data_IF_726230966875
#
_entry.id   IF_726230966875
#
_cell.length_a   1.000
_cell.length_b   1.000
_cell.length_c   1.000
_cell.angle_alpha   90.00
_cell.angle_beta   90.00
_cell.angle_gamma   90.00
#
_symmetry.space_group_name_H-M   'P 1'
#
loop_
_entity.id
_entity.type
_entity.pdbx_description
1 polymer ?
#
# COMPACT_ATOMS: atom_id res chain seq x y z
N UNK A 1 3.54 2.85 21.03
CA UNK A 1 3.06 1.74 20.46
C UNK A 1 4.64 0.96 19.97
N UNK A 2 5.33 1.73 18.68
CA UNK A 2 6.60 1.29 18.42
C UNK A 2 7.79 1.83 19.35
N UNK A 3 7.58 3.08 19.33
CA UNK A 3 8.61 3.98 20.79
C UNK A 3 8.98 3.07 21.78
N UNK A 4 7.65 2.76 22.16
CA UNK A 4 7.64 1.37 23.49
C UNK A 4 8.51 0.30 23.15
N UNK A 5 8.53 -0.39 22.06
CA UNK A 5 9.54 -1.57 21.68
C UNK A 5 10.81 -0.87 21.96
N UNK A 6 11.26 -0.14 21.43
CA UNK A 6 12.94 0.59 22.09
C UNK A 6 13.00 1.08 23.74
N UNK A 7 12.23 0.78 24.34
CA UNK A 7 11.57 1.16 25.94
C UNK A 7 11.65 2.22 26.22
N UNK A 8 11.40 3.21 25.54
CA UNK A 8 10.75 4.34 25.88
C UNK A 8 9.47 4.86 25.27
N UNK A 9 8.70 5.48 25.83
CA UNK A 9 7.06 5.70 25.23
C UNK A 9 6.69 7.33 25.58
N UNK A 10 8.33 7.88 25.56
CA UNK A 10 8.31 9.70 25.71
C UNK A 10 7.87 10.04 24.27
N UNK A 11 6.76 11.33 24.32
CA UNK A 11 6.03 11.94 22.92
C UNK A 11 7.73 12.54 22.37
N UNK A 12 8.80 12.58 22.59
CA UNK A 12 10.40 12.94 21.71
C UNK A 12 10.49 11.64 21.08
N UNK A 13 10.58 10.63 21.69
CA UNK A 13 11.16 9.66 21.15
C UNK A 13 9.88 8.83 20.02
N UNK A 14 8.80 9.00 20.28
CA UNK A 14 7.31 8.63 19.30
C UNK A 14 7.69 9.67 18.22
N UNK A 15 7.72 10.90 18.20
CA UNK A 15 7.99 11.87 17.41
C UNK A 15 9.03 11.80 16.22
N UNK A 16 10.06 11.00 17.06
CA UNK A 16 11.64 10.52 16.08
C UNK A 16 11.61 9.39 15.11
N UNK A 17 10.56 8.70 16.01
CA UNK A 17 10.53 7.39 15.55
C UNK A 17 9.37 7.43 14.37
N UNK A 18 8.66 8.13 14.17
CA UNK A 18 7.51 8.31 13.46
C UNK A 18 7.85 9.06 12.08
N UNK A 19 8.95 9.85 12.09
CA UNK A 19 9.82 10.85 11.50
C UNK A 19 11.27 10.03 10.50
N UNK A 20 11.54 9.31 11.22
CA UNK A 20 12.20 8.08 11.05
C UNK A 20 11.65 7.32 9.64
N UNK A 21 10.73 6.38 10.21
CA UNK A 21 9.68 5.79 9.51
C UNK A 21 9.48 6.12 8.02
N UNK A 22 8.95 7.27 8.10
CA UNK A 22 8.17 8.23 6.72
C UNK A 22 9.98 8.67 5.92
N UNK A 23 10.93 8.85 6.83
CA UNK A 23 12.26 9.52 5.68
C UNK A 23 12.51 8.11 5.20
N UNK A 24 12.62 6.66 5.58
CA UNK A 24 12.82 5.48 5.26
C UNK A 24 11.86 4.82 4.06
N UNK A 25 10.78 5.52 4.54
CA UNK A 25 9.56 4.39 4.15
C UNK A 25 9.23 3.69 3.01
N UNK A 26 10.10 4.90 1.86
CA UNK A 26 9.79 4.95 0.50
C UNK A 26 10.93 3.79 -0.63
N UNK A 27 12.17 3.54 0.27
CA UNK A 27 13.23 2.46 0.26
C UNK A 27 13.00 0.92 0.32
N UNK A 28 11.95 1.24 1.70
CA UNK A 28 11.29 0.25 2.42
C UNK A 28 10.04 -0.73 1.56
N UNK A 29 9.39 0.50 1.37
CA UNK A 29 8.03 0.13 -0.19
C UNK A 29 8.49 -0.08 -0.90
N UNK A 30 10.07 0.35 -1.29
CA UNK A 30 10.75 -0.75 -2.82
C UNK A 30 11.48 -1.90 -2.62
N UNK A 31 11.48 -2.66 -1.56
CA UNK A 31 11.71 -3.97 -1.21
C UNK A 31 13.33 -3.95 -0.37
N UNK A 32 13.59 -2.75 0.54
CA UNK A 32 14.73 -2.32 1.02
C UNK A 32 14.09 -3.92 2.51
N UNK A 33 15.65 -4.41 2.94
CA UNK A 33 14.96 -5.48 3.97
C UNK A 33 15.25 -4.74 5.26
N UNK A 34 13.75 -5.79 5.96
CA UNK A 34 13.59 -5.43 6.92
C UNK A 34 14.70 -4.71 8.26
N UNK A 35 16.16 -5.30 7.99
CA UNK A 35 16.88 -5.46 9.41
C UNK A 35 17.60 -3.68 8.76
N UNK A 36 17.77 -3.66 7.72
CA UNK A 36 18.34 -2.22 7.13
C UNK A 36 17.12 -1.43 7.42
N UNK A 37 15.81 -1.58 6.85
CA UNK A 37 15.28 -0.35 7.36
C UNK A 37 14.96 0.26 9.01
N UNK A 38 14.67 -1.10 9.96
CA UNK A 38 15.21 -0.77 11.15
C UNK A 38 15.80 -0.45 12.20
N UNK A 39 17.55 -1.13 11.11
CA UNK A 39 18.62 -0.57 11.84
C UNK A 39 18.87 1.39 11.90
N UNK A 40 18.64 1.80 10.44
CA UNK A 40 18.04 3.17 10.40
C UNK A 40 16.98 3.69 10.93
N UNK A 41 16.25 3.50 11.40
CA UNK A 41 15.39 3.93 12.14
C UNK A 41 16.05 4.35 13.43
N UNK A 42 16.52 2.79 14.18
CA UNK A 42 17.37 2.78 15.51
C UNK A 42 18.38 3.75 15.60
N UNK A 43 19.16 4.09 14.48
CA UNK A 43 20.31 4.74 14.14
C UNK A 43 19.70 6.39 14.49
N UNK A 44 18.68 6.61 13.24
CA UNK A 44 17.93 7.98 13.65
C UNK A 44 17.26 8.65 15.15
N UNK A 45 17.16 7.45 15.45
CA UNK A 45 16.74 7.83 16.98
C UNK A 45 17.41 7.50 18.38
N UNK A 46 19.01 7.42 17.83
CA UNK A 46 19.83 7.24 18.56
C UNK A 46 19.66 6.23 19.55
N UNK A 47 19.30 5.32 19.32
CA UNK A 47 18.71 3.78 20.02
C UNK A 47 20.04 2.54 19.16
N UNK A 48 19.90 1.57 20.30
CA UNK A 48 21.05 0.17 19.51
C UNK A 48 20.47 -0.47 18.39
N UNK A 49 21.12 -0.66 17.08
CA UNK A 49 20.14 -1.75 16.74
C UNK A 49 19.43 -2.84 17.32
N UNK A 50 18.40 -3.32 16.74
CA UNK A 50 16.85 -3.98 17.56
C UNK A 50 17.76 -5.81 16.82
N UNK A 51 17.51 -6.24 18.09
CA UNK A 51 17.97 -7.55 18.71
C UNK A 51 17.23 -8.50 17.59
N UNK A 52 17.39 -9.60 17.24
CA UNK A 52 16.51 -10.46 16.19
C UNK A 52 15.05 -10.55 16.59
N UNK A 53 15.20 -10.66 18.34
CA UNK A 53 13.61 -10.66 18.53
C UNK A 53 12.74 -9.24 18.48
N UNK A 54 13.46 -8.32 18.66
CA UNK A 54 12.93 -7.08 18.58
C UNK A 54 12.74 -6.56 17.74
N UNK A 55 13.37 -7.00 16.24
CA UNK A 55 13.25 -6.39 14.95
C UNK A 55 11.87 -7.42 14.41
N UNK A 56 11.85 -8.91 15.09
CA UNK A 56 10.59 -9.46 14.71
C UNK A 56 9.43 -8.80 15.00
N UNK A 57 9.25 -8.19 16.39
CA UNK A 57 8.27 -7.47 16.91
C UNK A 57 7.72 -6.03 15.89
N UNK A 58 8.65 -5.43 15.89
CA UNK A 58 8.58 -4.10 14.91
C UNK A 58 8.26 -4.48 13.83
N UNK A 59 8.73 -5.39 13.29
CA UNK A 59 7.95 -6.08 11.61
C UNK A 59 6.27 -6.53 11.66
N UNK A 60 6.54 -7.29 12.72
CA UNK A 60 4.81 -7.46 13.26
C UNK A 60 3.70 -6.75 13.17
N UNK A 61 4.33 -5.58 14.33
CA UNK A 61 3.72 -4.45 14.84
C UNK A 61 3.05 -3.27 13.87
N UNK A 62 4.08 -3.29 12.67
CA UNK A 62 3.95 -2.24 11.48
C UNK A 62 3.40 -2.93 10.49
N UNK A 63 3.08 -4.47 10.11
CA UNK A 63 2.17 -4.36 8.94
C UNK A 63 0.90 -4.95 9.57
N UNK A 64 1.18 -5.20 10.91
CA UNK A 64 0.01 -5.14 11.60
C UNK A 64 -1.13 -4.01 11.50
N UNK A 65 -0.42 -2.83 11.42
CA UNK A 65 -1.03 -1.68 11.69
C UNK A 65 -1.46 -0.98 10.17
N UNK A 66 -0.44 -1.36 9.16
CA UNK A 66 -1.03 -1.05 8.31
C UNK A 66 -1.55 -1.90 7.28
N UNK A 67 -2.08 -2.84 7.17
CA UNK A 67 -2.53 -3.94 6.47
C UNK A 67 -3.84 -3.65 6.73
N UNK A 68 -4.76 -2.58 7.68
CA UNK A 68 -6.04 -2.69 8.02
C UNK A 68 -6.53 -2.20 6.84
N UNK A 69 -7.87 -3.11 6.35
CA UNK A 69 -8.83 -2.73 5.36
C UNK A 69 -9.79 -1.69 5.99
N UNK A 70 -10.43 -1.03 4.44
CA UNK A 70 -10.97 0.19 4.82
C UNK A 70 -12.54 -0.64 4.63
N UNK A 71 -13.86 -0.46 5.12
CA UNK A 71 -14.54 -1.79 5.50
C UNK A 71 -16.03 -0.87 4.10
N UNK A 72 -15.80 0.45 4.11
CA UNK A 72 -16.14 0.89 2.70
C UNK A 72 -15.82 0.70 1.21
N UNK A 73 -14.92 0.63 1.03
CA UNK A 73 -14.08 0.61 -0.08
C UNK A 73 -14.10 -0.87 -0.06
N UNK A 74 -13.95 -2.29 1.17
CA UNK A 74 -14.24 -3.37 0.68
C UNK A 74 -15.64 -4.00 0.24
N UNK A 75 -16.81 -2.82 0.55
CA UNK A 75 -18.18 -2.50 0.08
C UNK A 75 -18.04 -2.65 -1.13
N UNK A 76 -17.76 -1.67 -1.92
CA UNK A 76 -17.01 -1.30 -2.86
C UNK A 76 -17.03 -2.40 -3.83
N UNK A 77 -15.46 -3.29 -3.42
CA UNK A 77 -14.97 -4.39 -4.14
C UNK A 77 -16.00 -5.83 -4.07
N UNK A 78 -16.64 -5.37 -3.14
CA UNK A 78 -17.67 -6.68 -3.18
C UNK A 78 -18.71 -6.19 -4.19
N UNK A 79 -19.40 -5.38 -4.43
CA UNK A 79 -20.37 -4.87 -5.26
C UNK A 79 -19.67 -4.97 -7.15
N UNK A 80 -18.15 -4.33 -6.90
CA UNK A 80 -17.09 -4.63 -8.61
C UNK A 80 -17.84 -6.13 -8.65
N UNK A 81 -17.25 -7.04 -7.54
CA UNK A 81 -17.39 -8.32 -7.83
C UNK A 81 -18.94 -9.22 -8.23
N UNK A 82 -19.76 -8.55 -7.71
CA UNK A 82 -21.14 -9.42 -8.14
C UNK A 82 -21.40 -9.08 -9.60
N UNK A 83 -20.62 -7.63 -10.28
CA UNK A 83 -21.02 -7.62 -11.27
C UNK A 83 -19.88 -8.22 -12.37
N UNK A 84 -19.36 -8.91 -11.95
CA UNK A 84 -17.74 -9.78 -12.87
C UNK A 84 -17.06 -8.67 -13.39
N UNK A 85 -16.35 -7.25 -12.44
CA UNK A 85 -15.86 -6.82 -12.77
C UNK A 85 -14.56 -7.33 -11.49
N UNK A 86 -13.53 -7.79 -12.58
CA UNK A 86 -11.92 -8.20 -11.82
C UNK A 86 -11.36 -7.13 -10.78
N UNK A 87 -11.06 -7.44 -9.97
CA UNK A 87 -10.58 -6.26 -9.02
C UNK A 87 -9.13 -6.45 -8.76
N UNK A 88 -8.20 -5.65 -8.63
CA UNK A 88 -6.95 -6.47 -7.83
C UNK A 88 -6.43 -4.89 -7.04
N UNK A 89 -5.19 -5.45 -6.50
CA UNK A 89 -4.55 -3.77 -5.43
C UNK A 89 -3.11 -3.83 -6.41
N UNK A 90 -3.05 -2.84 -6.58
CA UNK A 90 -1.37 -2.21 -6.70
C UNK A 90 -0.95 -1.08 -5.53
N UNK A 91 0.06 -1.00 -4.67
CA UNK A 91 0.02 -0.51 -3.46
C UNK A 91 1.51 -0.42 -3.55
N UNK A 92 1.99 0.52 -2.65
CA UNK A 92 3.34 0.74 -2.01
C UNK A 92 3.54 0.09 -1.19
N UNK A 93 3.64 -0.93 -0.81
CA UNK A 93 4.19 -1.85 0.33
C UNK A 93 5.32 -2.64 0.48
N UNK A 94 5.85 -2.83 1.76
CA UNK A 94 6.72 -4.03 2.06
C UNK A 94 6.99 -5.30 1.93
N UNK A 95 7.64 -5.93 1.82
CA UNK A 95 7.32 -7.41 1.91
C UNK A 95 6.72 -8.17 3.23
N UNK A 96 6.59 -7.62 4.42
CA UNK A 96 5.81 -7.78 5.59
C UNK A 96 4.51 -8.02 5.39
N UNK A 97 3.99 -6.31 4.86
CA UNK A 97 2.93 -5.61 4.73
C UNK A 97 1.71 -6.38 3.69
N UNK A 98 2.23 -6.45 2.39
CA UNK A 98 2.48 -7.21 1.19
C UNK A 98 1.74 -8.71 1.73
N UNK A 99 2.79 -9.27 2.22
CA UNK A 99 2.31 -10.81 2.89
C UNK A 99 0.79 -10.62 3.68
N UNK A 100 0.96 -10.03 4.62
CA UNK A 100 0.00 -10.12 5.59
C UNK A 100 -1.73 -9.48 4.99
N UNK A 101 -1.35 -8.75 3.92
CA UNK A 101 -2.63 -8.53 2.83
C UNK A 101 -2.82 -9.87 1.68
N UNK A 102 -1.99 -10.62 1.33
CA UNK A 102 -2.19 -11.95 0.82
C UNK A 102 -2.87 -12.58 1.33
N UNK A 103 -2.44 -12.82 2.84
CA UNK A 103 -3.10 -13.38 3.48
C UNK A 103 -4.29 -13.24 4.38
N UNK A 104 -4.72 -12.22 4.07
CA UNK A 104 -6.18 -11.33 5.03
C UNK A 104 -7.19 -11.92 4.36
N UNK A 105 -8.53 -12.66 5.13
CA UNK A 105 -9.62 -12.92 4.52
C UNK A 105 -9.96 -12.02 3.16
N UNK A 106 -9.79 -10.79 3.64
CA UNK A 106 -10.19 -9.67 2.87
C UNK A 106 -9.44 -9.54 1.81
N UNK A 107 -8.37 -10.04 1.94
CA UNK A 107 -7.18 -10.54 0.50
C UNK A 107 -8.02 -11.22 -0.64
N UNK A 108 -8.77 -12.32 -0.57
CA UNK A 108 -9.74 -12.80 -1.08
C UNK A 108 -10.13 -12.26 -2.31
N UNK A 109 -11.09 -11.07 -1.81
CA UNK A 109 -12.05 -10.31 -2.68
C UNK A 109 -11.10 -9.71 -3.77
N UNK A 110 -9.81 -10.11 -3.98
CA UNK A 110 -9.08 -9.70 -5.14
C UNK A 110 -8.22 -10.29 -6.10
N UNK A 111 -8.18 -10.28 -7.38
CA UNK A 111 -8.03 -11.14 -8.50
C UNK A 111 -6.28 -11.60 -8.52
N UNK A 112 -5.95 -10.27 -8.69
CA UNK A 112 -4.29 -9.97 -8.50
C UNK A 112 -3.90 -9.23 -7.47
N UNK A 113 -2.71 -8.94 -7.39
CA UNK A 113 -1.61 -8.20 -6.37
C UNK A 113 -0.32 -7.63 -6.67
N UNK A 114 -0.06 -6.65 -6.95
CA UNK A 114 1.12 -6.05 -7.36
C UNK A 114 1.52 -4.99 -5.71
N UNK A 115 2.60 -5.63 -5.35
CA UNK A 115 3.12 -4.68 -4.12
C UNK A 115 4.71 -4.23 -4.96
N UNK A 116 4.74 -2.70 -4.59
CA UNK A 116 5.79 -2.47 -4.85
C UNK A 116 7.48 -2.96 -4.49
N UNK A 117 7.15 -3.92 -3.05
CA UNK A 117 8.45 -4.49 -2.87
C UNK A 117 8.73 -6.07 -4.03
N UNK A 118 7.47 -6.27 -5.02
CA UNK A 118 8.06 -7.40 -5.81
C UNK A 118 8.34 -6.76 -6.90
N UNK A 119 8.40 -5.29 -7.52
CA UNK A 119 8.79 -5.05 -8.40
C UNK A 119 10.13 -3.86 -8.32
N UNK A 120 10.65 -3.49 -6.96
CA UNK A 120 11.46 -2.74 -6.90
C UNK A 120 11.51 -1.24 -7.31
N UNK A 121 10.01 -1.07 -7.52
CA UNK A 121 9.86 0.85 -7.91
C UNK A 121 8.48 0.97 -7.09
N UNK A 122 8.23 2.05 -6.62
CA UNK A 122 6.90 3.23 -6.18
C UNK A 122 6.54 3.30 -7.10
N UNK A 123 4.59 3.85 -6.78
CA UNK A 123 4.18 4.40 -7.46
C UNK A 123 4.61 6.28 -6.83
N UNK A 124 4.82 7.06 -7.52
CA UNK A 124 3.83 7.60 -8.53
C UNK A 124 4.89 6.85 -10.15
N UNK A 125 5.96 6.31 -9.84
CA UNK A 125 6.55 6.16 -11.00
C UNK A 125 6.20 5.17 -12.15
N UNK A 126 6.24 5.61 -13.63
CA UNK A 126 5.48 5.03 -14.70
C UNK A 126 5.97 3.28 -14.62
N UNK A 127 6.82 3.04 -14.29
CA UNK A 127 7.51 1.36 -14.48
C UNK A 127 6.43 0.77 -13.76
N UNK A 128 6.32 1.06 -12.45
CA UNK A 128 4.91 -0.28 -11.73
C UNK A 128 3.89 -0.02 -12.15
N UNK A 129 3.06 0.90 -13.12
CA UNK A 129 1.78 0.75 -13.67
C UNK A 129 2.11 0.34 -15.26
N UNK A 130 3.22 0.57 -16.22
CA UNK A 130 3.49 -0.22 -17.11
C UNK A 130 3.72 -2.20 -16.89
N UNK A 131 4.66 -2.30 -15.73
CA UNK A 131 4.33 -3.83 -15.45
C UNK A 131 2.81 -4.73 -15.26
N UNK A 132 2.36 -3.97 -14.39
CA UNK A 132 0.60 -4.10 -14.19
C UNK A 132 -0.20 -4.23 -15.41
N UNK A 133 0.20 -3.24 -16.15
CA UNK A 133 -0.52 -3.08 -17.21
C UNK A 133 -0.53 -4.03 -18.51
N UNK A 134 0.94 -4.17 -18.71
CA UNK A 134 0.90 -6.06 -19.13
C UNK A 134 0.44 -6.83 -19.37
N UNK A 135 0.78 -7.06 -17.79
CA UNK A 135 0.33 -8.61 -17.67
C UNK A 135 -0.82 -8.61 -17.44
N UNK A 136 -1.74 -7.47 -17.16
CA UNK A 136 -3.25 -7.46 -17.51
C UNK A 136 -4.16 -7.73 -18.85
N UNK A 137 -3.35 -7.23 -19.43
CA UNK A 137 -3.37 -7.81 -21.18
C UNK A 137 -4.74 -7.10 -21.79
N UNK A 138 -5.48 -6.16 -20.91
CA UNK A 138 -7.00 -5.42 -21.41
C UNK A 138 -6.45 -4.02 -21.83
N UNK A 139 -6.97 -3.20 -23.18
CA UNK A 139 -6.81 -1.98 -22.97
C UNK A 139 -7.02 -1.28 -21.95
N UNK A 140 -5.95 0.36 -21.81
CA UNK A 140 -5.78 0.84 -20.45
C UNK A 140 -7.10 1.65 -20.45
N UNK A 141 -8.11 1.47 -21.11
CA UNK A 141 -8.97 2.90 -21.14
C UNK A 141 -10.48 1.82 -20.59
N UNK A 142 -10.28 0.31 -20.25
CA UNK A 142 -11.17 -0.20 -20.13
C UNK A 142 -10.14 -0.73 -18.28
N UNK A 143 -9.87 0.10 -17.70
CA UNK A 143 -8.89 0.17 -16.81
C UNK A 143 -9.13 1.32 -15.77
N UNK A 144 -9.85 1.14 -14.38
CA UNK A 144 -9.94 2.23 -13.40
C UNK A 144 -9.16 2.15 -12.35
N UNK A 145 -8.11 3.63 -12.18
CA UNK A 145 -7.09 2.84 -10.68
C UNK A 145 -7.90 3.73 -9.61
N UNK A 146 -7.80 3.41 -9.07
CA UNK A 146 -8.43 3.87 -7.68
C UNK A 146 -7.65 4.30 -6.64
N UNK A 147 -7.00 5.74 -6.47
CA UNK A 147 -5.78 6.18 -5.45
C UNK A 147 -6.26 7.44 -4.54
N UNK A 148 -5.88 7.03 -3.31
CA UNK A 148 -5.97 8.60 -2.44
C UNK A 148 -5.33 9.60 -2.77
N UNK A 149 -3.77 9.02 -3.27
CA UNK A 149 -3.00 10.26 -3.95
C UNK A 149 -3.22 10.55 -5.20
N UNK A 150 -3.36 11.88 -5.15
CA UNK A 150 -3.80 12.69 -6.77
C UNK A 150 -2.11 12.28 -7.43
N UNK A 151 -1.03 12.54 -7.13
CA UNK A 151 -0.18 12.35 -7.62
C UNK A 151 -0.08 10.62 -8.56
N UNK A 152 -0.46 9.59 -7.98
CA UNK A 152 -0.43 8.46 -8.02
C UNK A 152 -1.75 8.31 -9.42
N UNK A 153 -3.14 8.73 -9.35
CA UNK A 153 -3.72 8.96 -10.10
C UNK A 153 -3.10 9.36 -11.23
N UNK A 154 -3.14 10.59 -11.05
CA UNK A 154 -2.38 11.28 -12.71
C UNK A 154 -1.29 10.39 -12.78
N UNK A 155 -0.22 10.12 -12.97
CA UNK A 155 0.93 8.85 -13.12
C UNK A 155 -0.08 7.86 -13.74
N UNK A 156 -1.43 7.82 -13.66
CA UNK A 156 -1.88 6.25 -13.93
C UNK A 156 -2.95 7.23 -15.05
N UNK A 157 -3.31 8.08 -15.28
CA UNK A 157 -4.15 8.70 -16.33
C UNK A 157 -3.11 9.11 -17.51
N UNK A 158 -1.85 9.82 -17.37
CA UNK A 158 -0.64 9.38 -18.67
C UNK A 158 -0.45 8.46 -19.21
N UNK A 159 -0.66 7.41 -18.84
CA UNK A 159 -0.86 5.96 -19.57
C UNK A 159 -1.81 5.88 -20.21
N UNK A 160 -3.35 6.18 -19.78
CA UNK A 160 -4.84 6.26 -20.43
C UNK A 160 -5.58 5.25 -19.78
N UNK A 161 -5.26 5.31 -18.74
CA UNK A 161 -5.99 4.37 -17.62
C UNK A 161 -7.05 5.35 -16.99
N UNK A 162 -8.47 5.16 -16.89
CA UNK A 162 -9.27 6.14 -15.80
C UNK A 162 -9.37 5.98 -14.57
N UNK A 163 -8.50 7.14 -13.83
CA UNK A 163 -8.13 7.53 -12.93
C UNK A 163 -9.68 8.45 -11.82
N UNK A 164 -9.41 7.87 -10.96
CA UNK A 164 -10.67 8.68 -9.74
C UNK A 164 -9.52 8.20 -8.24
N UNK A 165 -9.41 9.80 -7.82
CA UNK A 165 -9.43 9.87 -6.81
C UNK A 165 -9.99 9.79 -5.66
N UNK A 166 -9.75 8.99 -4.26
CA UNK A 166 -10.90 8.62 -3.62
C UNK A 166 -10.80 9.59 -2.52
N UNK A 167 -12.53 9.65 -2.42
CA UNK A 167 -12.59 10.51 -1.56
C UNK A 167 -13.79 10.13 -0.80
N UNK A 168 -13.73 8.71 -0.78
CA UNK A 168 -14.64 8.02 0.12
C UNK A 168 -15.75 7.11 -1.14
N UNK A 169 -16.12 5.92 -0.29
CA UNK A 169 -16.94 5.15 -1.06
C UNK A 169 -18.32 5.72 -2.11
N UNK A 170 -19.04 6.15 -1.74
CA UNK A 170 -19.94 6.55 -2.45
C UNK A 170 -19.44 7.77 -3.63
N UNK A 171 -18.16 8.30 -3.13
CA UNK A 171 -17.67 9.31 -4.96
C UNK A 171 -17.17 8.02 -5.17
N UNK A 172 -16.42 7.30 -5.21
CA UNK A 172 -16.14 6.43 -5.94
C UNK A 172 -17.15 5.65 -6.37
N UNK A 173 -18.06 4.98 -5.97
CA UNK A 173 -19.08 4.23 -6.77
C UNK A 173 -19.78 5.52 -7.90
N UNK A 174 -19.71 6.52 -7.50
CA UNK A 174 -20.56 7.29 -8.77
C UNK A 174 -19.69 7.41 -9.93
N UNK A 175 -18.29 7.86 -9.83
CA UNK A 175 -17.55 7.75 -10.58
C UNK A 175 -17.35 6.76 -11.49
N UNK A 176 -17.33 5.40 -11.16
CA UNK A 176 -17.16 3.87 -11.50
C UNK A 176 -18.58 4.00 -12.46
N UNK A 177 -19.74 4.41 -12.10
CA UNK A 177 -20.39 4.14 -13.02
C UNK A 177 -21.00 5.19 -13.87
N UNK A 178 -20.55 6.69 -13.70
CA UNK A 178 -20.19 7.05 -14.70
C UNK A 178 -19.10 7.03 -15.85
N UNK A 179 -18.15 6.26 -15.34
CA UNK A 179 -17.17 5.27 -16.30
C UNK A 179 -17.65 4.66 -16.86
N UNK A 180 -19.06 3.62 -16.47
CA UNK A 180 -19.44 2.09 -16.90
C UNK A 180 -18.91 0.93 -16.50
N UNK A 181 -18.58 0.95 -15.35
CA UNK A 181 -17.65 0.00 -14.35
C UNK A 181 -18.76 -0.93 -13.60
N UNK A 182 -19.80 0.44 -13.06
CA UNK A 182 -21.19 -0.19 -12.12
C UNK A 182 -22.42 0.30 -12.95
N UNK A 183 -23.02 -0.68 -12.78
CA UNK A 183 -24.68 -0.32 -13.00
C UNK A 183 -25.28 -0.41 -12.18
#
# INVERSE_FOLDING_TARGET
AIAELFGDDSRGLTTLVDQAMWTHRGEYDAGLSDREFWDRIAGDCGQPEPSGALLKQLVALDASRMAKANEAALGLVRQLRRQAVRVGILSNAPYPIAKVIRRSEWGSLFDFFAFSCDHGICKPSRGIYRDVLVRLGVPYEDIAFIDDRRENVRAAELLGVRGITWKGAEDAEKRLKELGFLF
#
